data_IF_275635487704
#
_entry.id   IF_275635487704
#
_cell.length_a   1.000
_cell.length_b   1.000
_cell.length_c   1.000
_cell.angle_alpha   90.00
_cell.angle_beta   90.00
_cell.angle_gamma   90.00
#
_symmetry.space_group_name_H-M   'P 1'
#
loop_
_entity.id
_entity.type
_entity.pdbx_description
1 polymer ?
#
# COMPACT_ATOMS: atom_id res chain seq x y z
N UNK A 1 15.11 -6.62 16.90
CA UNK A 1 15.40 -5.48 15.53
C UNK A 1 14.33 -4.16 16.35
N UNK A 2 14.89 -3.08 16.70
CA UNK A 2 14.34 -1.68 16.97
C UNK A 2 13.59 -1.42 15.38
N UNK A 3 12.09 -1.49 15.42
CA UNK A 3 11.36 -0.77 14.30
C UNK A 3 10.75 0.38 14.48
N UNK A 4 10.24 1.01 13.42
CA UNK A 4 9.27 2.07 13.61
C UNK A 4 8.40 1.70 12.68
N UNK A 5 6.99 2.06 12.66
CA UNK A 5 6.33 1.88 11.68
C UNK A 5 6.15 3.46 11.56
N UNK A 6 6.18 4.23 10.03
CA UNK A 6 4.89 5.59 10.32
C UNK A 6 4.19 5.55 9.12
N UNK A 7 3.19 6.82 9.10
CA UNK A 7 2.24 7.00 8.08
C UNK A 7 2.27 8.19 8.19
N UNK A 8 1.44 9.25 6.96
CA UNK A 8 0.88 10.24 6.69
C UNK A 8 0.01 10.14 6.43
N UNK A 9 -1.14 11.13 7.10
CA UNK A 9 -2.27 11.86 6.56
C UNK A 9 -2.74 13.18 6.90
N UNK A 10 -3.32 13.88 6.42
CA UNK A 10 -3.83 15.31 7.09
C UNK A 10 -4.51 15.15 7.95
N UNK A 11 -4.26 16.50 8.75
CA UNK A 11 -5.35 16.25 9.91
C UNK A 11 -6.59 16.80 10.51
N UNK A 12 -7.06 17.23 9.14
CA UNK A 12 -8.36 18.20 9.00
C UNK A 12 -9.48 17.44 8.16
N UNK A 13 -10.62 17.25 8.55
CA UNK A 13 -11.62 16.54 7.99
C UNK A 13 -11.29 15.35 7.69
N UNK A 14 -10.67 14.24 8.30
CA UNK A 14 -10.40 13.36 7.74
C UNK A 14 -11.12 11.91 8.04
N UNK A 15 -11.44 11.13 7.15
CA UNK A 15 -13.09 10.93 8.03
C UNK A 15 -12.72 9.46 8.28
N UNK A 16 -13.54 8.81 8.66
CA UNK A 16 -13.79 7.69 9.99
C UNK A 16 -13.16 6.51 9.88
N UNK A 17 -13.49 6.12 8.38
CA UNK A 17 -12.64 4.91 8.02
C UNK A 17 -11.34 4.63 7.82
N UNK A 18 -10.90 6.51 7.36
CA UNK A 18 -9.21 6.65 7.16
C UNK A 18 -8.56 6.53 8.89
N UNK A 19 -9.51 6.94 9.77
CA UNK A 19 -9.16 6.75 11.63
C UNK A 19 -8.96 5.54 11.77
N UNK A 20 -9.92 4.42 10.80
CA UNK A 20 -9.78 3.42 11.73
C UNK A 20 -8.97 2.69 11.02
N UNK A 21 -8.71 2.97 9.35
CA UNK A 21 -7.42 1.98 8.76
C UNK A 21 -6.15 2.58 9.85
N UNK A 22 -5.76 3.86 9.97
CA UNK A 22 -4.48 4.15 10.70
C UNK A 22 -4.86 3.58 12.50
N UNK A 23 -5.60 3.81 12.88
CA UNK A 23 -5.53 2.77 14.61
C UNK A 23 -5.53 1.30 14.03
N UNK A 24 -5.57 0.74 12.96
CA UNK A 24 -5.70 -1.15 13.19
C UNK A 24 -4.05 -1.02 12.84
N UNK A 25 -3.68 -0.34 11.76
CA UNK A 25 -2.05 -0.02 11.61
C UNK A 25 -1.13 0.47 12.73
N UNK A 26 -1.94 1.11 13.89
CA UNK A 26 -0.66 1.41 15.10
C UNK A 26 -1.33 0.48 16.18
N UNK A 27 -2.30 -0.66 16.30
CA UNK A 27 -2.24 -1.67 17.10
C UNK A 27 -2.04 -2.98 16.65
N UNK A 28 -1.75 -3.17 15.52
CA UNK A 28 -0.84 -3.87 15.00
C UNK A 28 1.01 -3.53 15.08
N UNK A 29 1.03 -2.18 15.25
CA UNK A 29 2.65 -2.37 15.82
C UNK A 29 2.48 -1.97 17.05
N UNK A 30 1.70 -1.43 18.07
CA UNK A 30 2.11 -1.83 19.76
C UNK A 30 1.51 -3.12 19.93
N UNK A 31 1.47 -4.54 19.32
CA UNK A 31 1.65 -5.38 19.42
C UNK A 31 2.98 -6.38 19.15
N UNK A 32 3.17 -5.66 18.04
CA UNK A 32 4.43 -5.97 17.89
C UNK A 32 5.44 -5.52 18.82
N UNK A 33 5.33 -4.56 19.03
CA UNK A 33 6.15 -3.64 20.25
C UNK A 33 7.20 -2.89 19.29
N UNK A 34 6.47 -2.56 18.08
CA UNK A 34 7.12 -1.59 17.07
C UNK A 34 6.94 -0.04 17.62
N UNK A 35 8.10 0.96 17.72
CA UNK A 35 7.36 2.13 18.04
C UNK A 35 6.71 3.24 16.69
N UNK A 36 5.72 3.43 16.76
CA UNK A 36 4.77 4.17 16.07
C UNK A 36 4.36 5.80 15.64
N UNK A 37 5.07 6.54 14.34
CA UNK A 37 4.82 7.57 14.40
C UNK A 37 3.64 7.97 13.35
N UNK A 38 3.10 9.34 13.26
CA UNK A 38 1.80 10.01 12.21
C UNK A 38 2.32 10.99 12.00
N UNK A 39 2.77 11.25 10.81
CA UNK A 39 2.93 13.03 9.78
C UNK A 39 1.66 13.28 9.48
N UNK A 40 1.59 14.70 9.51
CA UNK A 40 0.48 15.57 8.67
C UNK A 40 1.27 15.83 7.17
N UNK A 41 0.63 16.96 6.72
CA UNK A 41 0.74 17.52 5.81
C UNK A 41 2.64 17.92 5.56
N UNK A 42 3.33 18.45 7.14
CA UNK A 42 5.03 18.20 6.93
C UNK A 42 5.19 17.18 6.58
N UNK A 43 4.87 16.10 5.87
CA UNK A 43 5.42 14.89 5.46
C UNK A 43 5.69 15.09 3.97
N UNK A 44 5.43 16.01 3.60
CA UNK A 44 5.66 16.21 1.86
C UNK A 44 6.65 17.34 2.01
N UNK A 45 7.05 17.87 3.24
CA UNK A 45 8.48 18.46 3.46
C UNK A 45 9.81 17.64 3.29
N UNK A 46 9.90 16.33 3.24
CA UNK A 46 10.84 14.95 3.19
C UNK A 46 11.06 15.23 1.78
N UNK A 47 9.92 15.64 0.83
CA UNK A 47 10.87 15.83 -0.56
C UNK A 47 11.45 17.01 -0.81
N UNK A 48 12.38 17.09 -1.73
CA UNK A 48 12.97 18.07 -2.14
C UNK A 48 12.38 19.24 -3.22
N UNK A 49 12.50 20.75 -2.38
CA UNK A 49 10.97 21.38 -3.43
C UNK A 49 10.77 21.57 -4.45
N UNK A 50 12.16 21.89 -5.23
CA UNK A 50 12.34 21.56 -7.00
C UNK A 50 11.79 20.42 -7.19
N UNK A 51 11.35 18.97 -6.60
CA UNK A 51 10.72 18.27 -6.75
C UNK A 51 9.36 18.07 -6.54
N UNK A 52 8.89 18.70 -5.76
CA UNK A 52 7.58 18.94 -5.68
C UNK A 52 6.84 19.81 -6.54
N UNK A 53 7.46 20.89 -7.01
CA UNK A 53 7.46 21.92 -7.89
C UNK A 53 7.53 21.32 -9.18
N UNK A 54 8.50 20.38 -9.59
CA UNK A 54 8.13 19.50 -10.71
C UNK A 54 6.86 18.48 -10.78
N UNK A 55 6.28 17.99 -9.66
CA UNK A 55 5.60 16.88 -10.49
C UNK A 55 4.10 17.59 -9.95
N UNK A 56 4.07 19.16 -10.24
CA UNK A 56 2.88 19.98 -9.76
C UNK A 56 1.94 19.94 -8.52
N UNK A 57 3.08 19.50 -7.53
CA UNK A 57 2.44 18.91 -6.13
C UNK A 57 1.13 17.52 -6.30
N UNK A 58 1.50 16.78 -7.33
CA UNK A 58 0.53 15.44 -7.28
C UNK A 58 1.22 14.46 -6.41
N UNK A 59 0.58 14.31 -5.36
CA UNK A 59 0.11 13.97 -4.38
C UNK A 59 1.40 12.63 -4.09
N UNK A 60 0.45 11.77 -4.81
CA UNK A 60 1.63 10.44 -5.00
C UNK A 60 2.93 10.30 -5.43
N UNK A 61 3.25 11.05 -6.13
CA UNK A 61 5.00 10.89 -6.52
C UNK A 61 5.86 11.59 -5.56
N UNK A 62 5.02 12.59 -4.73
CA UNK A 62 5.75 13.11 -3.86
C UNK A 62 5.86 12.60 -2.76
N UNK A 63 5.03 11.61 -2.06
CA UNK A 63 5.01 10.90 -1.04
C UNK A 63 5.81 9.33 -1.20
N UNK A 64 6.08 8.97 -2.90
CA UNK A 64 6.76 7.81 -2.61
C UNK A 64 8.49 8.74 -2.60
N UNK A 65 8.67 9.48 -2.87
CA UNK A 65 9.81 9.75 -2.41
C UNK A 65 10.10 10.44 -1.35
N UNK A 66 9.35 11.22 -0.61
CA UNK A 66 9.08 11.07 0.98
C UNK A 66 9.16 10.04 1.77
N UNK A 67 8.58 9.43 1.62
CA UNK A 67 7.95 7.51 2.52
C UNK A 67 9.77 7.30 2.37
N UNK A 68 10.67 7.59 1.21
CA UNK A 68 12.20 6.75 1.09
C UNK A 68 13.15 7.62 1.97
N UNK A 69 12.88 8.83 1.60
CA UNK A 69 13.85 9.57 2.63
C UNK A 69 13.94 9.58 3.80
N UNK A 70 12.51 9.52 4.50
CA UNK A 70 12.45 9.83 6.07
C UNK A 70 12.35 8.33 6.51
N UNK A 71 12.30 6.85 5.70
CA UNK A 71 13.15 5.82 5.82
C UNK A 71 14.63 5.83 6.31
N UNK A 72 15.60 6.68 5.29
CA UNK A 72 17.00 6.76 5.50
C UNK A 72 17.05 7.70 6.99
N UNK A 73 16.69 8.33 6.93
CA UNK A 73 16.26 9.69 8.55
C UNK A 73 16.21 8.93 9.56
N UNK A 74 14.85 7.22 10.08
CA UNK A 74 15.06 7.17 10.83
C UNK A 74 16.35 5.74 10.60
N UNK A 75 16.70 4.65 9.61
CA UNK A 75 18.31 3.96 9.88
C UNK A 75 19.11 4.99 10.22
N UNK A 76 19.29 5.80 9.83
CA UNK A 76 20.53 6.34 10.07
C UNK A 76 20.46 6.99 11.67
N UNK A 77 19.67 6.62 12.58
CA UNK A 77 19.84 6.95 13.25
C UNK A 77 19.53 5.56 14.48
N UNK A 78 18.28 5.60 15.45
CA UNK A 78 18.51 4.20 16.36
C UNK A 78 17.49 3.02 15.62
N UNK A 79 17.01 3.14 14.47
CA UNK A 79 16.33 1.94 14.51
C UNK A 79 16.99 1.09 13.18
N UNK A 80 16.65 0.00 13.27
CA UNK A 80 17.45 -0.92 12.72
C UNK A 80 16.00 -1.69 11.31
N UNK A 81 14.77 -0.96 11.20
CA UNK A 81 13.89 -1.17 10.74
C UNK A 81 13.33 -0.23 10.26
N UNK A 82 12.62 0.40 9.10
CA UNK A 82 11.24 1.06 9.16
C UNK A 82 10.31 0.75 8.11
N UNK A 83 9.53 0.89 8.83
CA UNK A 83 8.39 0.24 7.56
C UNK A 83 7.30 1.47 7.46
N UNK A 84 6.79 1.35 6.28
CA UNK A 84 5.75 2.74 5.79
C UNK A 84 5.02 1.91 5.32
N UNK A 85 3.55 2.49 5.89
CA UNK A 85 1.97 1.83 5.80
C UNK A 85 1.10 2.76 5.23
N UNK A 86 0.64 2.96 4.02
CA UNK A 86 -0.49 3.90 3.91
C UNK A 86 -1.57 4.14 4.70
N UNK A 87 -1.96 5.35 4.72
CA UNK A 87 -3.12 5.64 5.91
C UNK A 87 -4.49 4.93 5.82
N UNK A 88 -4.49 4.27 4.36
CA UNK A 88 -6.08 3.73 3.77
C UNK A 88 -6.01 1.93 4.14
N UNK A 89 -4.49 1.69 4.97
CA UNK A 89 -4.72 0.71 4.88
C UNK A 89 -5.09 -0.20 6.33
N UNK A 90 -6.29 -1.12 5.63
CA UNK A 90 -6.63 -1.70 6.48
C UNK A 90 -6.37 -3.18 7.36
N UNK A 91 -5.69 -3.55 8.40
CA UNK A 91 -5.22 -4.16 8.92
C UNK A 91 -6.10 -5.11 9.93
N UNK A 92 -6.81 -6.22 9.54
CA UNK A 92 -7.90 -7.13 10.11
C UNK A 92 -7.78 -8.28 10.71
N UNK A 93 -6.45 -8.82 10.71
CA UNK A 93 -5.82 -9.87 10.75
C UNK A 93 -4.57 -9.87 11.38
N UNK A 94 -3.60 -9.14 12.35
CA UNK A 94 -2.52 -8.61 12.99
C UNK A 94 -1.92 -9.99 13.16
N UNK A 95 -2.28 -10.88 13.40
CA UNK A 95 -1.87 -12.42 13.61
C UNK A 95 -1.30 -12.85 12.69
N UNK A 96 -1.35 -12.46 11.79
CA UNK A 96 -0.87 -12.85 10.61
C UNK A 96 -0.01 -11.88 9.45
N UNK A 97 0.07 -10.86 9.95
CA UNK A 97 0.80 -9.69 9.35
C UNK A 97 2.01 -9.66 9.61
N UNK A 98 3.04 -10.29 9.66
CA UNK A 98 4.45 -10.95 9.78
C UNK A 98 5.23 -10.49 9.17
N UNK A 99 5.74 -9.46 9.78
CA UNK A 99 8.03 -9.22 8.67
C UNK A 99 8.55 -9.70 9.36
N UNK A 100 9.22 -10.69 8.55
CA UNK A 100 10.42 -12.01 8.74
C UNK A 100 11.28 -11.15 8.00
N UNK A 101 11.77 -10.39 7.77
CA UNK A 101 12.96 -9.89 7.24
C UNK A 101 13.77 -9.64 7.84
N UNK A 102 14.95 -9.75 8.64
CA UNK A 102 15.88 -8.82 9.37
C UNK A 102 17.34 -8.25 8.66
N UNK A 103 17.12 -8.25 6.92
CA UNK A 103 18.13 -8.03 6.14
C UNK A 103 17.28 -7.22 4.75
N UNK A 104 17.66 -6.51 4.29
CA UNK A 104 17.07 -6.19 2.86
C UNK A 104 15.81 -5.45 2.93
N UNK A 105 14.88 -4.88 1.94
CA UNK A 105 13.81 -4.71 1.70
C UNK A 105 12.36 -5.65 1.20
N UNK A 106 11.44 -5.20 1.56
CA UNK A 106 10.15 -5.54 0.76
C UNK A 106 9.41 -4.02 0.12
N UNK A 107 8.78 -4.71 -1.01
CA UNK A 107 7.45 -4.10 -1.20
C UNK A 107 6.37 -5.00 -1.21
N UNK A 108 5.07 -4.77 -1.56
CA UNK A 108 3.87 -5.21 -1.33
C UNK A 108 3.21 -6.12 -2.80
N UNK A 109 3.06 -7.36 -3.13
CA UNK A 109 2.73 -7.52 -4.26
C UNK A 109 1.50 -6.87 -4.09
N UNK A 110 1.05 -6.87 -5.75
CA UNK A 110 -0.64 -5.96 -6.12
C UNK A 110 -0.94 -6.97 -6.79
N UNK A 111 -1.86 -7.91 -6.76
CA UNK A 111 -3.05 -8.54 -7.68
C UNK A 111 -4.44 -7.16 -7.62
N UNK A 112 -3.94 -6.77 -8.92
CA UNK A 112 -5.33 -5.88 -9.25
C UNK A 112 -6.11 -6.14 -10.65
N UNK A 113 -7.51 -6.52 -10.32
CA UNK A 113 -8.35 -6.84 -11.05
C UNK A 113 -8.92 -5.99 -11.88
N UNK A 114 -9.22 -5.98 -13.38
CA UNK A 114 -9.61 -4.66 -14.55
C UNK A 114 -10.43 -5.63 -15.22
N UNK A 115 -11.56 -5.01 -15.88
CA UNK A 115 -12.34 -5.27 -17.40
C UNK A 115 -11.13 -4.64 -18.09
N UNK A 116 -11.33 -5.68 -19.50
CA UNK A 116 -10.80 -5.35 -20.83
C UNK A 116 -11.56 -4.62 -21.62
N UNK A 117 -11.64 -4.55 -22.87
CA UNK A 117 -12.69 -3.77 -23.31
C UNK A 117 -13.85 -4.77 -24.14
N UNK A 118 -13.74 -5.32 -24.13
CA UNK A 118 -15.09 -6.67 -23.58
C UNK A 118 -15.47 -6.64 -22.53
N UNK A 119 -15.30 -6.24 -21.35
CA UNK A 119 -15.55 -6.53 -20.26
C UNK A 119 -15.20 -8.12 -19.78
N UNK A 120 -14.36 -8.17 -20.26
CA UNK A 120 -13.48 -9.80 -19.53
C UNK A 120 -12.62 -9.34 -18.44
N UNK A 121 -12.87 -9.89 -17.27
CA UNK A 121 -12.17 -9.53 -16.21
C UNK A 121 -10.91 -10.49 -16.52
N UNK A 122 -9.74 -9.65 -15.94
CA UNK A 122 -8.32 -9.85 -16.53
C UNK A 122 -7.66 -9.18 -15.01
N UNK A 123 -6.52 -10.12 -14.83
CA UNK A 123 -5.57 -9.73 -13.57
C UNK A 123 -4.42 -9.44 -13.70
N UNK A 124 -3.95 -8.11 -13.15
CA UNK A 124 -2.36 -7.77 -13.72
C UNK A 124 -1.68 -7.99 -12.44
N UNK A 125 -0.81 -8.52 -12.75
CA UNK A 125 0.26 -9.19 -11.31
C UNK A 125 1.63 -7.47 -11.05
N UNK A 126 1.23 -6.71 -10.12
CA UNK A 126 1.92 -5.44 -10.04
C UNK A 126 3.20 -5.44 -8.36
N UNK A 127 3.52 -4.54 -8.22
CA UNK A 127 4.55 -4.29 -6.93
C UNK A 127 3.73 -3.03 -6.46
N UNK A 128 3.50 -2.45 -5.71
CA UNK A 128 3.19 -1.64 -4.66
C UNK A 128 3.79 -1.20 -3.71
N UNK A 129 3.71 -0.10 -3.26
CA UNK A 129 4.52 0.56 -2.11
C UNK A 129 3.75 1.35 -0.78
N UNK A 130 2.52 0.71 -1.07
CA UNK A 130 1.73 1.09 -0.11
C UNK A 130 1.90 0.39 1.25
N UNK A 131 2.51 -0.60 1.38
CA UNK A 131 3.23 -1.39 2.57
C UNK A 131 4.90 -1.43 2.25
N UNK A 132 5.64 -1.08 2.50
CA UNK A 132 7.01 -0.96 2.12
C UNK A 132 8.14 -1.11 3.57
N UNK A 133 9.10 -1.96 3.52
CA UNK A 133 10.65 -2.35 4.85
C UNK A 133 11.33 -2.21 4.00
N UNK A 134 12.15 -1.09 4.68
CA UNK A 134 13.81 -0.97 4.98
C UNK A 134 14.51 -1.54 5.93
N UNK A 135 15.16 -2.27 6.04
CA UNK A 135 16.11 -2.25 6.67
C UNK A 135 17.62 -1.72 7.15
N UNK A 136 18.50 -1.35 7.93
CA UNK A 136 19.38 -0.87 8.01
C UNK A 136 21.05 -1.31 7.31
N UNK A 137 21.71 -0.52 6.48
CA UNK A 137 22.72 -0.77 5.72
C UNK A 137 22.06 -1.59 4.43
N UNK A 138 21.13 -1.31 4.19
CA UNK A 138 20.94 -1.60 2.60
C UNK A 138 21.19 -0.90 1.40
N UNK A 139 21.70 -1.42 0.81
CA UNK A 139 22.56 -0.23 0.00
C UNK A 139 20.97 0.29 -1.93
N UNK A 140 19.96 -0.94 -1.26
CA UNK A 140 18.78 -0.66 -1.95
C UNK A 140 18.20 0.52 -2.11
N UNK A 141 18.10 1.51 -0.84
CA UNK A 141 17.23 2.51 -0.31
C UNK A 141 17.67 3.75 -0.82
N UNK A 142 19.30 3.57 -1.08
CA UNK A 142 19.29 4.54 -1.28
C UNK A 142 19.95 4.61 -3.01
N UNK A 143 19.66 3.71 -4.11
CA UNK A 143 19.29 2.86 -4.87
C UNK A 143 17.37 4.25 -5.55
N UNK A 144 16.73 3.36 -4.55
CA UNK A 144 15.62 4.02 -4.45
C UNK A 144 15.43 5.41 -4.79
N UNK A 145 16.06 5.78 -3.87
CA UNK A 145 16.27 7.79 -3.63
C UNK A 145 16.40 8.28 -5.00
N UNK A 146 17.75 7.74 -5.47
CA UNK A 146 18.41 8.04 -6.46
C UNK A 146 17.54 8.19 -7.42
N UNK A 147 16.96 6.75 -7.89
CA UNK A 147 16.14 6.55 -9.48
C UNK A 147 15.02 7.63 -9.05
N UNK A 148 14.28 7.88 -8.08
CA UNK A 148 13.58 8.80 -7.60
C UNK A 148 13.65 10.21 -8.21
N UNK A 149 14.50 10.06 -7.30
CA UNK A 149 15.11 11.97 -8.13
C UNK A 149 16.08 11.84 -9.67
N UNK A 150 16.36 11.37 -10.28
CA UNK A 150 16.61 11.01 -11.59
C UNK A 150 15.61 10.88 -12.50
N UNK A 151 14.42 10.13 -12.27
CA UNK A 151 13.17 10.40 -12.71
C UNK A 151 12.59 11.60 -12.84
N UNK A 152 12.24 12.24 -11.44
CA UNK A 152 11.76 13.51 -11.64
C UNK A 152 12.79 14.34 -12.36
N UNK A 153 14.55 14.36 -12.66
CA UNK A 153 15.25 15.08 -13.02
C UNK A 153 14.59 15.36 -14.80
N UNK A 154 14.61 13.98 -14.92
CA UNK A 154 14.89 13.92 -16.71
C UNK A 154 13.44 13.50 -17.49
N UNK A 155 12.23 13.47 -16.78
CA UNK A 155 10.96 13.25 -17.16
C UNK A 155 10.24 14.87 -17.44
N UNK A 156 9.56 14.52 -18.56
CA UNK A 156 8.97 16.14 -19.09
C UNK A 156 7.80 16.16 -17.56
N UNK A 157 6.91 14.91 -17.79
CA UNK A 157 5.93 15.02 -16.65
C UNK A 157 6.11 13.69 -15.84
N UNK A 158 5.87 13.93 -14.54
CA UNK A 158 5.44 12.87 -13.70
C UNK A 158 4.25 12.38 -13.41
N UNK A 159 3.75 11.63 -14.08
CA UNK A 159 2.50 10.78 -13.89
C UNK A 159 2.43 9.56 -12.15
N UNK A 160 1.74 9.65 -11.99
CA UNK A 160 0.85 9.41 -10.31
C UNK A 160 1.44 8.18 -9.79
N UNK A 161 1.75 7.02 -10.92
CA UNK A 161 2.20 6.01 -10.79
C UNK A 161 3.84 5.81 -10.87
N UNK A 162 3.93 6.82 -11.67
CA UNK A 162 5.51 6.55 -12.15
C UNK A 162 7.01 6.28 -11.47
N UNK A 163 6.91 6.70 -10.20
CA UNK A 163 7.72 6.27 -8.95
C UNK A 163 7.69 4.91 -8.35
N UNK A 164 5.93 4.89 -7.93
CA UNK A 164 5.50 3.35 -7.40
C UNK A 164 5.48 2.67 -8.45
N UNK A 165 4.13 1.99 -8.72
CA UNK A 165 3.34 0.97 -9.01
C UNK A 165 4.12 0.78 -10.19
N UNK A 166 4.57 1.46 -11.44
CA UNK A 166 5.05 0.91 -13.14
C UNK A 166 6.46 1.05 -12.85
N UNK A 167 7.15 1.88 -11.90
CA UNK A 167 9.02 1.93 -11.72
C UNK A 167 8.76 0.48 -10.88
N UNK A 168 8.43 0.51 -9.96
CA UNK A 168 8.38 -0.95 -9.40
C UNK A 168 8.40 -2.03 -9.99
N UNK A 169 7.34 -2.35 -10.97
CA UNK A 169 6.71 -3.98 -11.68
C UNK A 169 7.94 -3.49 -12.64
N UNK A 170 8.31 -2.71 -13.16
CA UNK A 170 9.34 -2.65 -14.26
C UNK A 170 10.87 -3.03 -14.02
N UNK A 171 11.17 -2.46 -12.65
CA UNK A 171 12.62 -3.11 -12.00
C UNK A 171 12.19 -4.67 -11.71
N UNK A 172 11.12 -4.74 -11.12
CA UNK A 172 11.19 -6.59 -10.31
C UNK A 172 10.89 -7.31 -11.79
N UNK A 173 10.20 -7.15 -12.88
CA UNK A 173 10.68 -8.35 -14.38
C UNK A 173 11.95 -7.98 -14.64
N UNK A 174 13.30 -6.96 -14.15
CA UNK A 174 14.38 -7.21 -14.44
C UNK A 174 15.33 -7.85 -13.46
N UNK A 175 14.82 -7.19 -12.32
CA UNK A 175 15.85 -7.55 -10.91
C UNK A 175 14.84 -8.46 -10.02
N UNK A 176 14.83 -8.98 -9.56
CA UNK A 176 13.75 -9.97 -8.97
C UNK A 176 14.07 -9.52 -7.33
N UNK A 177 13.00 -9.47 -6.58
CA UNK A 177 13.13 -9.16 -4.82
C UNK A 177 12.19 -9.59 -4.27
N UNK A 178 12.04 -9.80 -3.08
CA UNK A 178 11.18 -10.68 -2.16
C UNK A 178 10.01 -9.36 -2.09
N UNK A 179 8.77 -9.98 -2.34
CA UNK A 179 7.59 -9.04 -1.89
C UNK A 179 7.32 -9.38 -0.75
N UNK A 180 5.56 -8.58 -0.17
CA UNK A 180 5.11 -9.23 0.89
C UNK A 180 3.48 -8.91 0.19
N UNK A 181 2.95 -10.74 0.63
CA UNK A 181 1.98 -11.40 -0.19
C UNK A 181 1.12 -11.36 0.30
N UNK A 182 0.89 -10.86 1.90
CA UNK A 182 -0.28 -11.43 2.26
C UNK A 182 -1.15 -9.89 2.88
N UNK A 183 -0.68 -8.64 1.48
CA UNK A 183 -1.14 -7.75 1.91
C UNK A 183 -1.95 -7.46 0.54
N UNK A 184 -3.57 -7.18 0.21
CA UNK A 184 -4.23 -6.94 -0.61
C UNK A 184 -4.51 -5.29 -0.64
N UNK A 185 -5.18 -5.57 -2.60
CA UNK A 185 -5.32 -4.38 -2.59
C UNK A 185 -6.31 -3.78 -3.26
N UNK A 186 -7.84 -3.76 -3.00
CA UNK A 186 -9.18 -3.77 -3.70
C UNK A 186 -9.53 -2.47 -4.00
N UNK A 187 -9.99 -2.47 -5.06
CA UNK A 187 -10.71 -1.73 -6.12
C UNK A 187 -12.02 -1.66 -5.93
N UNK A 188 -12.82 -0.12 -5.95
CA UNK A 188 -14.05 0.06 -5.66
C UNK A 188 -15.30 -1.14 -6.09
N UNK A 189 -15.09 -2.41 -7.06
CA UNK A 189 -15.62 -2.98 -7.27
C UNK A 189 -15.45 -4.34 -6.88
N UNK A 190 -14.61 -4.53 -6.41
CA UNK A 190 -14.04 -5.59 -5.01
C UNK A 190 -14.68 -5.24 -3.76
N UNK A 191 -14.42 -3.92 -3.63
CA UNK A 191 -15.30 -3.41 -2.01
C UNK A 191 -16.83 -3.76 -2.24
N UNK A 192 -17.15 -3.13 -3.18
CA UNK A 192 -18.88 -3.50 -3.62
C UNK A 192 -19.42 -4.96 -3.19
N UNK A 193 -18.59 -5.59 -3.88
CA UNK A 193 -18.73 -7.22 -4.13
C UNK A 193 -18.77 -7.64 -2.69
N UNK A 194 -17.64 -7.25 -1.42
CA UNK A 194 -17.64 -7.99 -0.49
C UNK A 194 -18.31 -7.37 0.35
N UNK A 195 -18.97 -5.93 0.19
CA UNK A 195 -20.26 -5.71 1.01
C UNK A 195 -21.54 -5.94 0.68
N UNK A 196 -21.77 -6.48 -0.46
CA UNK A 196 -23.01 -7.18 -1.09
C UNK A 196 -23.16 -8.30 -1.17
N UNK A 197 -21.86 -8.94 -0.74
CA UNK A 197 -21.60 -10.64 -0.54
C UNK A 197 -21.82 -11.11 -1.78
N UNK A 198 -21.83 -10.81 -3.43
CA UNK A 198 -21.88 -10.84 -4.39
C UNK A 198 -20.28 -11.16 -4.79
N UNK A 199 -19.56 -12.04 -5.00
CA UNK A 199 -18.04 -12.64 -5.18
C UNK A 199 -17.64 -12.93 -6.57
N UNK A 200 -18.32 -12.22 -7.51
CA UNK A 200 -18.08 -13.19 -9.06
C UNK A 200 -16.86 -12.54 -8.94
N UNK A 201 -16.13 -11.13 -9.16
CA UNK A 201 -14.98 -10.70 -9.01
C UNK A 201 -13.59 -11.03 -8.04
N UNK A 202 -14.73 -11.32 -6.80
CA UNK A 202 -13.63 -11.42 -5.95
C UNK A 202 -13.45 -12.68 -5.48
N UNK A 203 -14.19 -13.99 -6.42
CA UNK A 203 -13.68 -15.22 -5.94
C UNK A 203 -12.13 -15.14 -7.61
N UNK A 204 -12.09 -14.65 -8.45
CA UNK A 204 -10.86 -14.69 -9.13
C UNK A 204 -10.23 -13.96 -8.63
N UNK A 205 -10.45 -12.28 -7.86
CA UNK A 205 -9.68 -12.05 -7.04
C UNK A 205 -8.76 -13.16 -6.16
N UNK A 206 -9.43 -13.78 -5.27
CA UNK A 206 -9.30 -14.61 -4.35
C UNK A 206 -8.32 -16.06 -4.99
N UNK A 207 -8.72 -16.37 -5.75
CA UNK A 207 -7.96 -17.30 -6.63
C UNK A 207 -6.36 -17.16 -6.67
N UNK A 208 -5.97 -15.62 -7.01
CA UNK A 208 -4.72 -15.46 -7.85
C UNK A 208 -3.76 -15.10 -6.41
N UNK A 209 -4.64 -15.13 -4.89
CA UNK A 209 -3.89 -14.88 -3.69
C UNK A 209 -2.95 -15.71 -3.42
N UNK A 210 -1.36 -15.45 -3.13
CA UNK A 210 -0.59 -16.60 -2.86
C UNK A 210 -0.75 -16.92 -1.30
N UNK A 211 -1.12 -15.63 -0.20
CA UNK A 211 -0.93 -16.40 0.99
C UNK A 211 -3.08 -15.48 1.08
N UNK A 212 -3.40 -16.08 2.32
CA UNK A 212 -4.22 -14.73 3.10
C UNK A 212 -4.15 -13.78 2.92
N UNK A 213 -4.46 -12.88 2.98
CA UNK A 213 -4.37 -11.27 3.18
C UNK A 213 -4.83 -11.47 4.04
N UNK A 214 -3.97 -10.05 5.06
CA UNK A 214 -4.22 -10.06 6.75
C UNK A 214 -4.24 -8.37 6.58
N UNK A 215 -4.17 -7.98 5.51
CA UNK A 215 -4.52 -6.46 5.63
C UNK A 215 -4.71 -6.18 4.01
N UNK A 216 -5.98 -4.58 3.73
CA UNK A 216 -5.71 -4.51 2.25
C UNK A 216 -5.57 -2.85 2.54
N UNK A 217 -5.06 -2.35 1.16
CA UNK A 217 -5.10 -1.20 1.01
C UNK A 217 -6.48 -0.69 0.41
N UNK A 218 -7.49 0.19 0.82
CA UNK A 218 -8.89 0.77 0.40
C UNK A 218 -8.64 1.60 -1.12
N UNK A 219 -7.28 2.07 -1.47
CA UNK A 219 -7.25 2.83 -2.62
C UNK A 219 -8.10 4.05 -2.22
N UNK A 220 -7.90 4.80 -1.47
CA UNK A 220 -8.03 6.39 -0.90
C UNK A 220 -8.28 7.48 -1.96
N UNK A 221 -7.19 7.22 -2.84
CA UNK A 221 -7.09 8.08 -4.11
C UNK A 221 -8.00 8.10 -5.50
N UNK A 222 -9.38 7.12 -4.61
CA UNK A 222 -10.23 6.52 -5.69
C UNK A 222 -11.53 7.28 -4.83
N UNK A 223 -11.54 7.49 -3.85
CA UNK A 223 -12.45 8.36 -3.32
C UNK A 223 -13.12 9.21 -4.38
N UNK A 224 -14.89 9.14 -3.93
CA UNK A 224 -15.99 9.87 -5.11
C UNK A 224 -15.16 10.03 -6.39
N UNK A 225 -14.53 8.60 -7.03
CA UNK A 225 -14.57 8.31 -8.58
C UNK A 225 -15.08 7.53 -9.04
N UNK A 226 -15.94 7.41 -10.03
CA UNK A 226 -16.46 6.02 -10.77
C UNK A 226 -15.55 5.16 -11.05
N UNK A 227 -14.93 3.59 -11.05
CA UNK A 227 -14.50 2.90 -11.08
C UNK A 227 -15.31 1.67 -11.74
N UNK A 228 -15.49 0.72 -13.26
CA UNK A 228 -15.60 0.12 -13.18
C UNK A 228 -17.09 -0.38 -12.90
N UNK A 229 -18.10 0.90 -12.97
CA UNK A 229 -19.36 1.28 -12.89
C UNK A 229 -19.32 1.37 -11.40
N UNK A 230 -18.72 1.34 -10.38
CA UNK A 230 -18.70 1.12 -9.28
C UNK A 230 -18.14 3.14 -8.81
N UNK A 231 -19.26 3.77 -7.95
CA UNK A 231 -19.10 4.95 -7.69
C UNK A 231 -18.39 4.36 -5.96
N UNK A 232 -17.07 4.79 -5.97
CA UNK A 232 -16.13 5.30 -4.47
C UNK A 232 -16.76 6.11 -3.14
N UNK A 233 -17.84 6.02 -3.12
CA UNK A 233 -18.57 7.12 -1.63
C UNK A 233 -17.91 6.06 -0.51
N UNK A 234 -18.11 7.17 0.57
CA UNK A 234 -17.74 7.11 1.94
C UNK A 234 -18.74 5.77 2.46
N UNK A 235 -19.72 5.70 2.19
CA UNK A 235 -20.66 5.05 2.54
C UNK A 235 -19.99 3.41 2.32
N UNK A 236 -19.13 3.21 0.97
CA UNK A 236 -18.66 1.79 0.41
C UNK A 236 -17.40 1.72 1.42
N UNK A 237 -16.99 2.54 1.75
CA UNK A 237 -15.62 2.22 2.69
C UNK A 237 -15.74 2.20 4.17
N UNK A 238 -16.79 2.58 4.58
CA UNK A 238 -17.38 2.03 5.73
C UNK A 238 -17.42 1.08 5.96
N UNK A 239 -18.69 0.55 4.68
CA UNK A 239 -18.81 -0.63 4.93
C UNK A 239 -18.20 -1.69 4.63
N UNK A 240 -17.33 -1.36 3.59
CA UNK A 240 -16.24 -2.46 3.26
C UNK A 240 -14.75 -2.81 4.91
N UNK A 241 -14.84 -1.39 5.32
CA UNK A 241 -14.16 -1.93 6.32
C UNK A 241 -15.06 -2.74 7.44
N UNK A 242 -16.33 -2.47 7.94
CA UNK A 242 -16.19 -3.06 9.11
C UNK A 242 -16.77 -4.80 8.71
N UNK A 243 -17.11 -4.72 7.17
CA UNK A 243 -17.25 -6.73 6.63
C UNK A 243 -15.50 -7.08 6.95
N UNK A 244 -14.49 -6.23 6.77
CA UNK A 244 -13.50 -7.21 6.83
C UNK A 244 -13.05 -6.98 8.40
N UNK A 245 -13.44 -6.58 8.85
CA UNK A 245 -12.81 -6.31 10.72
C UNK A 245 -13.89 -7.26 11.19
N UNK A 246 -15.06 -7.64 11.56
CA UNK A 246 -15.84 -8.56 11.57
C UNK A 246 -15.89 -10.02 11.34
N UNK A 247 -14.98 -10.00 10.05
CA UNK A 247 -14.66 -11.45 9.47
C UNK A 247 -13.44 -11.66 9.79
N UNK A 248 -12.66 -10.29 9.91
CA UNK A 248 -10.72 -10.80 10.00
C UNK A 248 -10.38 -11.12 8.64
N UNK A 249 -11.22 -10.74 7.32
CA UNK A 249 -10.76 -10.65 6.48
C UNK A 249 -11.15 -12.33 5.42
N UNK A 250 -11.98 -13.19 6.57
CA UNK A 250 -12.23 -14.25 5.65
C UNK A 250 -13.10 -14.47 4.54
N UNK A 251 -14.07 -13.21 4.12
CA UNK A 251 -15.20 -13.04 3.31
C UNK A 251 -13.95 -13.13 2.28
N UNK A 252 -12.59 -13.04 1.98
CA UNK A 252 -11.88 -13.15 0.81
C UNK A 252 -11.20 -14.28 1.29
N UNK A 253 -10.31 -14.70 1.97
CA UNK A 253 -9.51 -15.72 2.33
C UNK A 253 -10.21 -17.25 2.40
N UNK A 254 -11.53 -17.10 2.95
CA UNK A 254 -12.56 -18.58 2.18
C UNK A 254 -12.53 -18.67 0.53
N UNK A 255 -12.38 -17.70 -0.05
CA UNK A 255 -12.46 -17.77 -1.25
C UNK A 255 -11.13 -18.17 -2.33
N UNK A 256 -10.28 -18.41 -1.36
CA UNK A 256 -8.25 -18.68 -2.02
C UNK A 256 -8.55 -20.41 -2.45
N UNK A 257 -8.20 -20.93 -3.29
CA UNK A 257 -8.31 -22.45 -3.56
C UNK A 257 -6.86 -22.62 -2.41
N UNK A 258 -7.47 -23.84 -2.12
CA UNK A 258 -6.26 -24.39 -1.49
C UNK A 258 -4.88 -24.92 -2.14
N UNK A 259 -3.79 -24.62 -2.01
CA UNK A 259 -2.26 -24.43 -2.27
C UNK A 259 -2.77 -25.59 -3.40
N UNK A 260 -2.13 -25.31 -4.69
CA UNK A 260 -1.55 -26.38 -5.96
C UNK A 260 -0.15 -26.22 -5.62
N UNK A 261 -0.04 -27.16 -4.80
CA UNK A 261 1.58 -27.99 -4.46
C UNK A 261 2.08 -28.21 -5.53
#
# INVERSE_FOLDING_TARGET
MKTIVYQSYRTNNVPDWINTCMQTVKAWADSNKFDYQTFDDSFFEYAPEWFRDKTNNEICPVTDLARLILAKQFLSREYERAIWIDADMLVFDPEKLVVNIERDFLFCHEIWLFKDAEGVDQISHRVNNSFTVFCRNNVHLDFFIDACLRIGRQKITIGKLDLGTNFLSNLRSILPFPLMENVGILSPALMREIVLEEPLGLIEYAQNLIFPVACVNLCASLQGQEIQGVIADESLYINVTHALLSTRGDIINRLRQPERL
#
